data_IF_913280096917
#
_entry.id   IF_913280096917
#
_cell.length_a   1.000
_cell.length_b   1.000
_cell.length_c   1.000
_cell.angle_alpha   90.00
_cell.angle_beta   90.00
_cell.angle_gamma   90.00
#
_symmetry.space_group_name_H-M   'P 1'
#
loop_
_entity.id
_entity.type
_entity.pdbx_description
1 polymer ?
#
# COMPACT_ATOMS: atom_id res chain seq x y z
N UNK A 1 -17.69 -5.13 -14.06
CA UNK A 1 -16.85 -4.16 -14.57
C UNK A 1 -15.51 -4.67 -13.91
N UNK A 2 -14.33 -4.37 -14.39
CA UNK A 2 -13.04 -4.44 -13.68
C UNK A 2 -12.28 -3.26 -13.62
N UNK A 3 -12.45 -3.27 -11.97
CA UNK A 3 -12.76 -1.38 -11.39
C UNK A 3 -12.06 -1.95 -10.22
N UNK A 4 -10.96 -1.51 -9.38
CA UNK A 4 -11.11 -0.82 -8.18
C UNK A 4 -12.52 -0.13 -7.37
N UNK A 5 -12.68 0.27 -6.09
CA UNK A 5 -13.54 1.29 -5.93
C UNK A 5 -12.83 2.74 -6.11
N UNK A 6 -13.62 3.79 -5.35
CA UNK A 6 -13.15 4.98 -6.47
C UNK A 6 -11.99 5.15 -5.22
N UNK A 7 -12.89 4.66 -3.23
CA UNK A 7 -12.46 5.00 -2.62
C UNK A 7 -11.12 4.45 -2.19
N UNK A 8 -10.61 2.89 -2.90
CA UNK A 8 -9.52 2.25 -3.21
C UNK A 8 -8.46 2.67 -3.83
N UNK A 9 -8.87 3.61 -5.35
CA UNK A 9 -8.09 4.41 -6.00
C UNK A 9 -7.60 6.00 -5.15
N UNK A 10 -8.59 6.18 -4.79
CA UNK A 10 -8.19 7.49 -4.14
C UNK A 10 -7.11 7.21 -2.81
N UNK A 11 -7.34 6.28 -2.33
CA UNK A 11 -6.25 5.83 -0.97
C UNK A 11 -5.13 5.51 -1.47
N UNK A 12 -4.88 4.94 -3.28
CA UNK A 12 -3.51 4.38 -3.58
C UNK A 12 -3.19 5.90 -3.89
N UNK A 13 -3.78 6.98 -4.56
CA UNK A 13 -3.35 8.11 -5.11
C UNK A 13 -2.55 8.60 -3.48
N UNK A 14 -3.13 8.63 -2.38
CA UNK A 14 -2.65 9.64 -1.23
C UNK A 14 -1.35 8.73 -0.19
N UNK A 15 -1.99 7.22 -0.82
CA UNK A 15 -0.72 6.36 -0.33
C UNK A 15 0.74 6.53 -1.16
N UNK A 16 0.50 6.98 -2.56
CA UNK A 16 1.65 7.45 -3.33
C UNK A 16 2.09 8.56 -2.85
N UNK A 17 1.29 9.77 -2.85
CA UNK A 17 1.60 10.91 -2.20
C UNK A 17 2.49 11.08 -0.94
N UNK A 18 2.20 9.97 0.16
CA UNK A 18 2.93 10.07 1.46
C UNK A 18 4.03 9.15 1.03
N UNK A 19 4.31 8.38 0.57
CA UNK A 19 5.27 7.26 -0.05
C UNK A 19 6.75 8.52 -0.46
N UNK A 20 6.24 9.75 -1.73
CA UNK A 20 7.24 10.63 -1.45
C UNK A 20 7.16 11.36 -0.81
N UNK A 21 6.73 12.47 0.42
CA UNK A 21 7.17 12.38 1.42
C UNK A 21 8.13 12.04 2.26
N UNK A 22 7.77 10.64 2.41
CA UNK A 22 8.79 9.68 2.89
C UNK A 22 10.48 9.09 2.27
N UNK A 23 10.23 9.89 0.88
CA UNK A 23 11.95 10.11 0.67
C UNK A 23 12.93 10.75 0.21
N UNK A 24 13.68 11.10 0.47
CA UNK A 24 14.56 12.39 0.04
C UNK A 24 15.09 12.61 -1.11
N UNK A 25 14.93 11.44 -2.09
CA UNK A 25 15.03 11.76 -3.47
C UNK A 25 13.93 10.77 -3.83
N UNK A 26 12.80 11.95 -3.56
CA UNK A 26 11.70 10.90 -4.86
C UNK A 26 11.92 10.88 -6.07
N UNK A 27 11.64 9.50 -6.13
CA UNK A 27 12.03 8.42 -7.26
C UNK A 27 10.03 8.14 -8.02
N UNK A 28 9.89 9.12 -9.07
CA UNK A 28 9.08 8.38 -9.75
C UNK A 28 8.94 7.09 -10.04
N UNK A 29 9.61 6.31 -10.59
CA UNK A 29 10.36 5.24 -10.74
C UNK A 29 9.50 3.92 -9.86
N UNK A 30 9.40 4.47 -8.67
CA UNK A 30 9.67 3.55 -7.06
C UNK A 30 7.59 3.07 -7.26
N UNK A 31 6.76 3.95 -7.71
CA UNK A 31 5.43 3.85 -8.02
C UNK A 31 4.65 4.65 -9.28
N UNK A 32 4.80 2.98 -9.83
CA UNK A 32 4.54 3.51 -11.86
C UNK A 32 2.63 3.44 -11.80
N UNK A 33 2.33 3.52 -10.69
CA UNK A 33 0.97 4.16 -10.55
C UNK A 33 0.31 5.00 -11.31
N UNK A 34 -0.45 4.85 -12.72
CA UNK A 34 -1.42 5.63 -13.70
C UNK A 34 -1.77 6.67 -12.89
N UNK A 35 -1.68 7.34 -11.68
CA UNK A 35 -2.71 8.45 -11.18
C UNK A 35 -2.99 9.37 -11.41
N UNK A 36 -2.79 9.79 -12.78
CA UNK A 36 -3.47 10.88 -13.68
C UNK A 36 -4.02 10.52 -15.03
N UNK A 37 -4.03 8.98 -15.24
CA UNK A 37 -5.16 8.51 -16.03
C UNK A 37 -6.81 8.28 -15.29
N UNK A 38 -7.90 9.61 -15.56
CA UNK A 38 -8.52 9.00 -14.73
C UNK A 38 -9.57 7.90 -15.10
N UNK A 39 -9.58 7.74 -16.26
CA UNK A 39 -9.72 5.85 -16.39
C UNK A 39 -8.87 5.23 -16.63
N UNK A 40 -8.25 4.87 -15.77
CA UNK A 40 -7.34 3.58 -15.57
C UNK A 40 -7.22 3.02 -14.32
N UNK A 41 -8.18 1.75 -14.36
CA UNK A 41 -8.36 1.08 -13.11
C UNK A 41 -6.65 0.43 -12.66
N UNK A 42 -7.33 1.13 -11.18
CA UNK A 42 -6.27 0.70 -10.36
C UNK A 42 -5.39 -0.55 -10.12
N UNK A 43 -6.42 -1.78 -10.23
CA UNK A 43 -5.99 -3.11 -10.65
C UNK A 43 -5.26 -3.56 -12.00
N UNK A 44 -5.15 -2.38 -12.64
CA UNK A 44 -4.24 -2.58 -14.01
C UNK A 44 -3.01 -1.72 -13.67
N UNK A 45 -2.94 -1.18 -12.95
CA UNK A 45 -1.49 -0.34 -12.04
C UNK A 45 -0.32 -1.78 -11.75
N UNK A 46 0.58 -1.17 -11.79
CA UNK A 46 1.77 -2.17 -11.87
C UNK A 46 2.12 -2.62 -10.24
N UNK A 47 1.61 -3.79 -9.76
CA UNK A 47 2.46 -4.28 -8.49
C UNK A 47 0.92 -4.21 -7.43
N UNK A 48 -0.06 -3.72 -8.38
CA UNK A 48 -1.59 -3.63 -7.53
C UNK A 48 -2.14 -4.80 -8.22
N UNK A 49 -2.70 -6.08 -7.21
CA UNK A 49 -2.84 -7.28 -7.40
C UNK A 49 -4.34 -6.92 -6.54
N UNK A 50 -5.46 -7.10 -7.50
CA UNK A 50 -7.08 -7.49 -7.23
C UNK A 50 -7.47 -8.66 -7.14
N UNK A 51 -8.50 -8.99 -6.43
CA UNK A 51 -9.61 -10.14 -6.49
C UNK A 51 -10.02 -10.48 -7.88
N UNK A 52 -9.72 -11.53 -8.37
CA UNK A 52 -10.36 -11.39 -9.97
C UNK A 52 -11.91 -11.33 -10.06
N UNK A 53 -12.90 -11.88 -9.07
CA UNK A 53 -14.17 -11.47 -8.33
C UNK A 53 -14.68 -10.76 -8.07
N UNK A 54 -14.35 -10.56 -6.84
CA UNK A 54 -14.77 -8.70 -6.26
C UNK A 54 -14.13 -7.57 -6.62
N UNK A 55 -12.83 -7.48 -7.55
CA UNK A 55 -12.24 -6.42 -7.95
C UNK A 55 -11.58 -5.72 -6.96
N UNK A 56 -11.28 -5.92 -5.86
CA UNK A 56 -10.99 -5.50 -4.70
C UNK A 56 -9.41 -5.44 -4.32
N UNK A 57 -8.80 -4.25 -3.85
CA UNK A 57 -7.25 -4.55 -3.95
C UNK A 57 -6.71 -5.53 -2.70
N UNK A 58 -6.32 -6.48 -2.81
CA UNK A 58 -5.58 -7.39 -2.14
C UNK A 58 -4.43 -7.50 -1.63
N UNK A 59 -3.65 -6.80 -2.74
CA UNK A 59 -1.63 -7.08 -2.36
C UNK A 59 -1.39 -6.16 -3.11
N UNK A 60 -0.53 -5.52 -2.74
CA UNK A 60 0.57 -4.28 -2.87
C UNK A 60 2.10 -4.52 -2.74
N UNK A 61 2.16 -4.42 -3.48
CA UNK A 61 4.14 -4.28 -3.56
C UNK A 61 4.90 -3.48 -3.64
N UNK A 62 5.67 -2.66 -2.84
CA UNK A 62 6.40 -1.69 -2.54
C UNK A 62 7.67 -1.80 -3.25
N UNK A 63 8.22 -1.23 -3.58
CA UNK A 63 9.76 -1.60 -4.34
C UNK A 63 10.78 -0.22 -3.73
N UNK A 64 11.86 -0.06 -2.90
CA UNK A 64 12.77 0.87 -2.42
C UNK A 64 12.19 2.37 -1.76
N UNK A 65 10.72 1.92 -1.24
CA UNK A 65 10.25 3.08 -0.58
C UNK A 65 11.19 2.71 0.89
N UNK A 66 11.32 3.87 2.06
CA UNK A 66 12.18 4.13 2.62
C UNK A 66 11.34 3.65 3.99
N UNK A 67 9.69 2.85 4.24
CA UNK A 67 9.72 2.35 4.98
C UNK A 67 10.07 0.33 5.32
N UNK A 68 10.34 0.29 4.15
CA UNK A 68 10.82 -1.00 3.90
C UNK A 68 12.82 -1.33 3.55
N UNK A 69 13.27 -0.49 4.40
CA UNK A 69 14.94 -0.48 4.19
C UNK A 69 14.24 -0.48 6.33
N UNK A 70 14.93 -1.95 6.33
CA UNK A 70 14.96 -1.98 8.55
C UNK A 70 16.88 -1.35 8.42
N UNK A 71 16.87 -0.75 9.49
CA UNK A 71 18.40 -0.25 9.70
C UNK A 71 19.15 -1.25 9.45
N UNK A 72 20.58 -0.36 9.33
CA UNK A 72 21.18 0.31 9.43
C UNK A 72 21.11 1.71 8.31
N UNK A 73 20.60 1.33 7.35
CA UNK A 73 20.69 2.30 5.68
C UNK A 73 19.72 3.16 5.61
N UNK A 74 18.86 3.37 6.51
CA UNK A 74 17.58 4.40 6.55
C UNK A 74 16.76 4.64 7.63
N UNK A 75 16.21 6.00 7.78
CA UNK A 75 15.43 6.04 9.09
C UNK A 75 13.84 5.44 8.64
N UNK A 76 13.61 4.54 9.17
CA UNK A 76 12.69 3.81 9.76
C UNK A 76 11.37 4.28 9.29
N UNK A 77 10.36 4.63 8.43
CA UNK A 77 9.54 5.39 7.90
C UNK A 77 7.97 4.31 8.59
N UNK A 78 7.72 5.30 8.83
CA UNK A 78 5.86 4.87 9.38
C UNK A 78 5.57 5.07 8.53
N UNK A 79 4.44 3.84 8.20
CA UNK A 79 3.56 3.86 7.25
C UNK A 79 2.27 4.52 7.95
N UNK A 80 1.43 5.17 7.17
CA UNK A 80 0.37 5.40 7.75
C UNK A 80 -0.73 4.50 7.47
N UNK A 81 -0.71 4.20 8.37
CA UNK A 81 -1.98 2.76 8.57
C UNK A 81 -2.93 3.13 8.13
N UNK A 82 -3.94 4.50 8.23
CA UNK A 82 -5.31 4.95 8.66
C UNK A 82 -5.52 4.97 7.09
N UNK A 83 -4.38 5.02 6.16
CA UNK A 83 -4.89 4.56 4.92
C UNK A 83 -5.14 3.31 4.25
N UNK A 84 -5.15 2.51 5.15
CA UNK A 84 -5.41 1.43 5.21
C UNK A 84 -6.55 0.92 5.40
N UNK A 85 -7.74 1.77 5.67
CA UNK A 85 -9.06 1.67 6.18
C UNK A 85 -10.05 1.42 4.24
N UNK A 86 -9.57 2.20 3.91
CA UNK A 86 -10.22 2.31 2.09
C UNK A 86 -10.47 0.63 1.77
N UNK A 87 -9.12 -0.37 2.16
CA UNK A 87 -8.89 -1.37 1.50
C UNK A 87 -9.54 -2.39 1.91
N UNK A 88 -10.79 -3.33 1.74
CA UNK A 88 -11.56 -3.94 2.83
C UNK A 88 -11.07 -5.05 2.47
N UNK A 89 -9.88 -5.82 1.76
CA UNK A 89 -9.75 -6.69 0.87
C UNK A 89 -8.14 -7.13 0.84
N UNK A 90 -7.38 -6.12 1.20
CA UNK A 90 -5.86 -6.08 1.57
C UNK A 90 -5.76 -6.83 2.78
N UNK A 91 -4.79 -7.75 1.87
CA UNK A 91 -4.31 -9.01 3.09
C UNK A 91 -2.37 -8.50 3.34
N UNK A 92 -1.66 -8.27 2.16
CA UNK A 92 -0.48 -7.99 2.19
C UNK A 92 0.13 -6.77 1.76
N UNK A 93 0.86 -6.26 2.44
CA UNK A 93 1.52 -5.42 1.70
C UNK A 93 3.90 -6.01 1.50
N UNK A 94 3.78 -6.01 0.21
CA UNK A 94 5.17 -6.92 -0.23
C UNK A 94 6.24 -6.24 -0.41
N UNK A 95 7.32 -6.04 1.08
CA UNK A 95 8.43 -4.73 0.83
C UNK A 95 9.67 -5.70 -0.06
N UNK A 96 9.74 -5.11 -1.26
CA UNK A 96 10.90 -5.61 -1.98
C UNK A 96 12.21 -5.02 -2.43
N UNK A 97 13.22 -5.11 -1.81
CA UNK A 97 14.48 -4.78 -1.94
C UNK A 97 15.70 -5.54 -2.91
N UNK A 98 16.10 -4.90 -3.34
CA UNK A 98 17.41 -5.33 -4.39
C UNK A 98 18.26 -5.06 -3.69
N UNK A 99 19.17 -4.31 -2.70
CA UNK A 99 20.04 -4.64 -2.29
C UNK A 99 20.64 -5.63 -0.94
N UNK A 100 19.31 -6.35 -0.43
CA UNK A 100 19.17 -7.53 0.19
C UNK A 100 18.24 -8.38 -0.48
N UNK A 101 18.65 -9.97 -1.00
CA UNK A 101 17.57 -11.50 -1.11
C UNK A 101 16.08 -11.48 -0.53
N UNK A 102 16.12 -10.34 0.57
CA UNK A 102 15.55 -10.32 1.43
C UNK A 102 14.10 -8.98 1.70
N UNK A 103 13.19 -9.48 0.76
CA UNK A 103 11.61 -8.89 0.93
C UNK A 103 11.16 -9.51 2.68
N UNK A 104 10.29 -8.65 2.55
CA UNK A 104 9.34 -8.77 3.82
C UNK A 104 8.48 -8.50 3.77
N UNK A 105 7.03 -9.65 3.75
CA UNK A 105 5.75 -9.53 3.99
C UNK A 105 5.33 -9.24 5.00
N UNK A 106 4.35 -7.99 4.97
CA UNK A 106 3.67 -7.62 6.18
C UNK A 106 2.64 -7.82 5.60
N UNK A 107 1.98 -9.29 7.05
CA UNK A 107 0.36 -9.03 6.75
C UNK A 107 -0.53 -7.91 7.14
N UNK A 108 -1.64 -7.16 6.74
CA UNK A 108 -2.52 -6.69 7.29
C UNK A 108 -3.28 -7.12 7.68
N UNK A 109 -3.04 -6.93 9.49
CA UNK A 109 -3.44 -7.39 10.40
C UNK A 109 -4.88 -6.67 10.25
N UNK A 110 -5.67 -6.90 9.76
CA UNK A 110 -7.54 -5.92 10.19
C UNK A 110 -7.78 -6.50 12.10
N UNK A 111 -7.36 -5.39 12.83
CA UNK A 111 -7.92 -5.66 14.05
C UNK A 111 -9.20 -5.48 13.77
N UNK A 112 -10.22 -7.10 13.70
CA UNK A 112 -11.23 -7.05 14.16
C UNK A 112 -11.81 -6.43 15.20
N UNK A 113 -12.58 -5.78 14.64
CA UNK A 113 -13.89 -5.07 16.08
C UNK A 113 -13.99 -4.67 17.55
N UNK A 114 -13.14 -5.00 18.36
CA UNK A 114 -12.31 -5.21 19.23
C UNK A 114 -11.99 -3.89 20.25
N UNK A 115 -11.14 -2.93 19.56
CA UNK A 115 -10.87 -1.66 20.26
C UNK A 115 -11.95 -1.40 20.82
N UNK A 116 -13.49 -0.55 20.28
CA UNK A 116 -14.31 -0.09 20.42
C UNK A 116 -15.27 -1.06 21.70
N UNK A 117 -15.31 -2.08 21.61
CA UNK A 117 -16.11 -2.75 22.73
C UNK A 117 -15.65 -2.91 24.61
N UNK A 118 -13.99 -2.67 24.67
CA UNK A 118 -13.62 -3.13 25.40
C UNK A 118 -13.53 -1.86 26.32
N UNK A 119 -13.83 -0.63 26.18
CA UNK A 119 -14.28 0.81 26.95
C UNK A 119 -15.20 1.31 27.21
N UNK A 120 -16.35 0.13 26.90
CA UNK A 120 -17.75 0.02 27.74
C UNK A 120 -17.78 -1.10 28.78
N UNK A 121 -17.28 -1.06 29.91
CA UNK A 121 -17.30 -2.26 31.25
C UNK A 121 -16.49 -1.39 31.97
#
# INVERSE_FOLDING_TARGET
MRGCLEEERMALVEFKAFIKTLDEYPDDSLILWDVNDNKSDCCDWERVKCDATTGRVMELQLFYVRPCYPFPYGRSGILNFSLFHAFEELVSLDCLSIDLLVGFRMKVMKKVSEVSRSWRG
#
